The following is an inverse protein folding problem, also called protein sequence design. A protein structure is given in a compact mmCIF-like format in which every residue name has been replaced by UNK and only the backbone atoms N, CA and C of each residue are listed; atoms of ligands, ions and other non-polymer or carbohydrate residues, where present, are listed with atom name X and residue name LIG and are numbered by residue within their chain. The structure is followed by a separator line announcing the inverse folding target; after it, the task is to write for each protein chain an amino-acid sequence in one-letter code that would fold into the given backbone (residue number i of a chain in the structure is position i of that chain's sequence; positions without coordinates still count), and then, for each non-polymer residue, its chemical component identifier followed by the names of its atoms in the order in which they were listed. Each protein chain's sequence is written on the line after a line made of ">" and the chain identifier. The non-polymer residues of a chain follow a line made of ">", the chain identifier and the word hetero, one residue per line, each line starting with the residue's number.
data_IF_934682732046
#
_entry.id   IF_934682732046
#
_cell.length_a   1.000
_cell.length_b   1.000
_cell.length_c   1.000
_cell.angle_alpha   90.00
_cell.angle_beta   90.00
_cell.angle_gamma   90.00
#
_symmetry.space_group_name_H-M   'P 1'
#
loop_
_entity.id
_entity.type
_entity.pdbx_description
1 polymer ?
#
# COMPACT_ATOMS: atom_id res chain seq x y z
N UNK A 1 53.76 -22.04 -41.70
CA UNK A 1 52.61 -20.96 -42.39
C UNK A 1 51.78 -21.23 -42.22
N UNK A 2 50.60 -20.84 -41.21
CA UNK A 2 49.14 -21.24 -40.92
C UNK A 2 48.17 -20.27 -40.93
N UNK A 3 47.59 -20.22 -41.93
CA UNK A 3 46.40 -19.53 -42.15
C UNK A 3 45.19 -19.68 -41.63
N UNK A 4 45.01 -19.11 -40.87
CA UNK A 4 43.40 -19.12 -40.26
C UNK A 4 42.49 -18.13 -41.10
N UNK A 5 41.55 -18.65 -41.55
CA UNK A 5 40.54 -18.22 -42.40
C UNK A 5 39.38 -17.75 -41.33
N UNK A 6 38.76 -16.71 -41.05
CA UNK A 6 37.19 -16.66 -40.06
C UNK A 6 36.40 -17.22 -40.95
N UNK A 7 35.17 -18.15 -40.16
CA UNK A 7 33.96 -18.71 -40.51
C UNK A 7 32.54 -17.43 -40.10
N UNK A 8 32.50 -16.92 -41.42
CA UNK A 8 31.28 -16.17 -41.43
C UNK A 8 30.46 -17.18 -41.04
N UNK A 9 29.61 -16.68 -39.67
CA UNK A 9 28.14 -17.35 -39.47
C UNK A 9 27.43 -16.02 -39.90
N UNK A 10 26.85 -16.58 -41.00
CA UNK A 10 25.41 -15.64 -41.49
C UNK A 10 24.16 -15.99 -40.13
N UNK A 11 24.01 -15.29 -39.15
CA UNK A 11 22.73 -15.23 -39.05
C UNK A 11 22.14 -14.26 -40.17
N UNK A 12 20.85 -14.84 -40.22
CA UNK A 12 19.69 -14.45 -41.19
C UNK A 12 18.89 -13.38 -39.83
N UNK A 13 18.48 -11.97 -40.27
CA UNK A 13 17.94 -10.97 -39.80
C UNK A 13 16.88 -11.58 -40.66
N UNK A 14 15.91 -12.28 -40.23
CA UNK A 14 14.11 -12.58 -39.80
C UNK A 14 13.90 -10.96 -39.50
N UNK A 15 13.49 -10.63 -40.50
CA UNK A 15 12.61 -9.42 -40.10
C UNK A 15 10.77 -9.94 -39.83
N UNK A 16 11.01 -10.15 -38.83
CA UNK A 16 9.65 -10.38 -38.04
C UNK A 16 9.13 -9.12 -37.70
N UNK A 17 8.21 -8.76 -38.72
CA UNK A 17 7.11 -7.62 -38.83
C UNK A 17 6.42 -8.23 -37.54
N UNK A 18 6.41 -7.91 -36.48
CA UNK A 18 5.43 -7.73 -35.26
C UNK A 18 4.40 -6.51 -35.19
N UNK A 19 3.14 -7.12 -36.19
CA UNK A 19 2.46 -6.72 -36.58
C UNK A 19 1.86 -6.51 -35.22
N UNK A 20 2.10 -5.33 -34.99
CA UNK A 20 1.21 -4.68 -33.48
C UNK A 20 -0.25 -5.09 -33.09
N UNK A 21 -0.88 -6.18 -32.84
CA UNK A 21 -1.84 -6.28 -32.53
C UNK A 21 -2.05 -5.40 -31.02
N UNK A 22 -2.53 -4.11 -31.06
CA UNK A 22 -2.88 -3.37 -30.23
C UNK A 22 -4.11 -3.89 -29.15
N UNK A 23 -3.61 -5.00 -27.85
CA UNK A 23 -4.66 -5.64 -27.06
C UNK A 23 -4.96 -4.74 -26.25
N UNK A 24 -6.32 -3.85 -27.01
CA UNK A 24 -7.07 -2.68 -26.00
C UNK A 24 -6.93 -3.98 -25.09
N UNK A 25 -6.72 -3.32 -23.86
CA UNK A 25 -6.92 -4.06 -22.43
C UNK A 25 -8.70 -3.59 -21.96
N UNK A 26 -9.75 -4.33 -22.51
CA UNK A 26 -10.98 -4.01 -22.34
C UNK A 26 -11.43 -4.03 -20.63
N UNK A 27 -10.36 -4.10 -19.82
CA UNK A 27 -10.82 -4.01 -18.62
C UNK A 27 -11.55 -2.69 -18.50
N UNK A 28 -12.85 -2.86 -17.51
CA UNK A 28 -14.00 -1.96 -17.06
C UNK A 28 -12.86 -0.69 -16.50
N UNK A 29 -13.52 0.70 -16.64
CA UNK A 29 -12.81 2.17 -16.65
C UNK A 29 -13.13 1.75 -14.79
N UNK A 30 -12.06 1.16 -14.04
CA UNK A 30 -12.23 1.33 -12.52
C UNK A 30 -12.86 2.69 -12.18
N UNK A 31 -13.37 2.79 -11.26
CA UNK A 31 -14.07 4.24 -10.16
C UNK A 31 -13.09 4.26 -9.27
N UNK A 32 -12.72 5.76 -9.57
CA UNK A 32 -11.98 6.95 -8.83
C UNK A 32 -12.18 6.88 -7.67
N UNK A 33 -11.92 6.45 -6.59
CA UNK A 33 -12.53 6.63 -5.07
C UNK A 33 -12.38 7.76 -4.64
N UNK A 34 -11.55 8.93 -5.23
CA UNK A 34 -11.82 10.69 -5.22
C UNK A 34 -13.10 11.09 -6.31
N UNK A 35 -13.15 10.39 -6.75
CA UNK A 35 -13.78 10.84 -8.33
C UNK A 35 -15.42 11.23 -7.88
N UNK A 36 -15.66 12.17 -8.55
CA UNK A 36 -17.00 12.75 -8.08
C UNK A 36 -18.57 11.69 -8.97
N UNK A 37 -18.31 10.74 -9.19
CA UNK A 37 -18.89 9.34 -9.56
C UNK A 37 -18.88 8.43 -8.59
N UNK A 38 -17.94 8.39 -7.47
CA UNK A 38 -17.89 7.52 -6.33
C UNK A 38 -19.10 8.19 -5.49
N UNK A 39 -19.63 7.95 -4.23
CA UNK A 39 -20.51 8.27 -3.55
C UNK A 39 -20.01 8.80 -2.93
N UNK A 40 -19.89 10.45 -2.10
CA UNK A 40 -18.75 10.89 -1.46
C UNK A 40 -18.39 10.03 -0.71
N UNK A 41 -16.78 9.98 -0.56
CA UNK A 41 -16.27 8.92 0.66
C UNK A 41 -16.49 8.87 1.86
N UNK A 42 -17.02 8.10 2.40
CA UNK A 42 -17.65 7.79 3.92
C UNK A 42 -15.86 7.36 5.04
N UNK A 43 -16.07 8.20 5.31
CA UNK A 43 -15.32 8.36 6.70
C UNK A 43 -13.72 8.99 6.22
N UNK A 44 -14.05 10.16 5.08
CA UNK A 44 -13.28 10.82 4.35
C UNK A 44 -12.38 9.99 3.15
N UNK A 45 -12.40 8.72 2.87
CA UNK A 45 -11.41 8.23 2.48
C UNK A 45 -11.70 6.78 1.72
N UNK A 46 -13.11 6.48 2.61
CA UNK A 46 -13.54 4.75 1.70
C UNK A 46 -14.53 5.26 0.47
N UNK A 47 -14.28 4.44 0.23
CA UNK A 47 -15.45 4.54 -1.57
C UNK A 47 -16.31 3.63 -1.23
N UNK A 48 -17.57 3.42 -1.28
CA UNK A 48 -18.55 2.41 -1.31
C UNK A 48 -19.35 2.02 -2.53
N UNK A 49 -19.24 0.90 -2.75
CA UNK A 49 -19.77 0.06 -4.13
C UNK A 49 -21.41 -0.41 -3.13
N UNK A 50 -22.44 0.12 -3.22
CA UNK A 50 -23.78 -0.65 -2.66
C UNK A 50 -24.18 -2.11 -3.26
N UNK A 51 -23.48 -3.48 -2.62
CA UNK A 51 -23.78 -4.76 -3.01
C UNK A 51 -25.03 -4.87 -2.45
N UNK A 52 -26.61 -5.14 -3.47
CA UNK A 52 -27.11 -5.71 -3.30
C UNK A 52 -27.10 -7.07 -2.06
N UNK A 53 -27.23 -6.94 -0.68
CA UNK A 53 -27.42 -7.94 0.39
C UNK A 53 -28.69 -8.31 1.25
N UNK A 54 -29.14 -9.47 1.58
CA UNK A 54 -30.43 -9.64 2.49
C UNK A 54 -29.91 -10.10 3.77
N UNK A 55 -30.17 -9.18 4.61
CA UNK A 55 -30.32 -9.04 6.19
C UNK A 55 -30.05 -10.39 7.21
N UNK A 56 -28.69 -10.33 7.86
CA UNK A 56 -28.88 -10.85 9.57
C UNK A 56 -28.20 -10.32 9.72
N UNK A 57 -28.23 -9.82 11.40
CA UNK A 57 -27.74 -8.97 12.41
C UNK A 57 -26.51 -9.86 12.94
N UNK A 58 -25.21 -9.27 13.11
CA UNK A 58 -24.79 -9.41 14.83
C UNK A 58 -23.65 -8.40 14.71
N UNK A 59 -23.05 -7.97 15.58
CA UNK A 59 -22.12 -6.73 16.41
C UNK A 59 -20.44 -7.16 15.83
N UNK A 60 -19.58 -5.97 16.06
CA UNK A 60 -18.05 -6.48 16.82
C UNK A 60 -17.17 -4.92 15.43
N UNK A 61 -16.31 -5.42 15.40
CA UNK A 61 -15.23 -4.15 14.60
C UNK A 61 -14.76 -4.43 13.31
N UNK A 62 -14.27 -4.69 12.20
CA UNK A 62 -13.62 -5.05 10.95
C UNK A 62 -14.06 -5.62 9.95
N UNK A 63 -14.01 -5.96 8.47
CA UNK A 63 -14.89 -6.22 7.81
C UNK A 63 -15.99 -7.39 7.58
N UNK A 64 -16.95 -7.52 7.96
CA UNK A 64 -17.23 -8.81 8.42
C UNK A 64 -17.89 -9.77 7.56
N UNK A 65 -18.04 -9.17 6.09
CA UNK A 65 -18.49 -9.36 4.98
C UNK A 65 -17.04 -10.22 4.26
N UNK A 66 -17.62 -11.43 4.33
CA UNK A 66 -16.57 -12.59 3.78
C UNK A 66 -16.12 -12.42 2.38
N UNK A 67 -17.18 -12.28 1.64
CA UNK A 67 -17.20 -11.72 0.19
C UNK A 67 -16.50 -10.86 -0.07
N UNK A 68 -15.74 -10.00 0.55
CA UNK A 68 -15.02 -8.62 0.70
C UNK A 68 -13.44 -9.06 0.58
N UNK A 69 -13.22 -9.94 1.39
CA UNK A 69 -12.02 -10.72 1.67
C UNK A 69 -11.44 -11.39 0.14
N UNK A 70 -10.14 -11.06 0.21
CA UNK A 70 -9.26 -11.60 -0.90
C UNK A 70 -8.93 -13.18 -1.15
N UNK A 71 -9.21 -13.87 -1.81
CA UNK A 71 -9.23 -15.48 -1.59
C UNK A 71 -7.59 -15.67 -1.08
N UNK A 72 -7.69 -16.45 -0.10
CA UNK A 72 -6.12 -16.84 0.27
C UNK A 72 -5.20 -16.07 0.65
N UNK A 73 -6.21 -14.85 1.46
CA UNK A 73 -4.72 -13.71 1.71
C UNK A 73 -4.28 -13.30 0.05
N UNK A 74 -4.61 -13.58 -0.80
CA UNK A 74 -4.11 -13.25 -2.23
C UNK A 74 -4.39 -12.10 -2.87
N UNK A 75 -3.80 -10.78 -2.75
CA UNK A 75 -3.56 -9.52 -3.41
C UNK A 75 -3.21 -9.15 -4.34
N UNK A 76 -3.71 -9.54 -5.51
CA UNK A 76 -3.23 -8.94 -6.90
C UNK A 76 -3.20 -7.50 -7.21
N UNK A 77 -2.17 -7.01 -7.75
CA UNK A 77 -1.99 -5.37 -8.11
C UNK A 77 -1.99 -5.25 -9.49
N UNK A 78 -1.96 -3.76 -9.57
CA UNK A 78 -1.24 -3.45 -10.85
C UNK A 78 -1.15 -1.81 -10.38
N UNK A 79 -0.12 -1.03 -10.61
CA UNK A 79 0.57 -0.11 -10.40
C UNK A 79 0.53 0.69 -11.71
N UNK A 80 -0.27 2.16 -11.37
CA UNK A 80 -0.19 2.63 -12.87
C UNK A 80 1.19 3.34 -12.96
N UNK A 81 1.21 3.50 -14.71
CA UNK A 81 3.10 4.44 -14.56
C UNK A 81 2.71 5.92 -14.81
N UNK A 82 1.65 6.51 -13.73
CA UNK A 82 1.84 7.43 -13.02
C UNK A 82 2.56 7.80 -11.37
N UNK A 83 2.78 7.21 -11.28
CA UNK A 83 4.11 6.36 -10.02
C UNK A 83 5.86 7.29 -10.46
N UNK A 84 5.98 7.40 -9.61
CA UNK A 84 7.44 7.84 -9.88
C UNK A 84 8.28 6.70 -9.04
N UNK A 85 9.18 6.48 -9.09
CA UNK A 85 10.21 5.59 -8.45
C UNK A 85 10.06 5.82 -6.28
N UNK A 86 9.69 6.87 -5.99
CA UNK A 86 9.69 6.81 -4.54
C UNK A 86 8.14 6.62 -4.69
N UNK A 87 7.42 7.03 -5.36
CA UNK A 87 5.65 6.75 -4.68
C UNK A 87 5.85 5.18 -5.00
N UNK A 88 6.50 4.29 -6.12
CA UNK A 88 6.58 3.15 -6.41
C UNK A 88 7.22 2.45 -4.98
N UNK A 89 8.62 2.51 -4.48
CA UNK A 89 8.99 2.23 -3.37
C UNK A 89 8.55 2.61 -2.25
N UNK A 90 8.02 3.35 -1.64
CA UNK A 90 6.76 3.92 -0.71
C UNK A 90 5.72 2.35 -0.56
N UNK A 91 5.18 2.31 -2.10
CA UNK A 91 4.19 0.76 -2.44
C UNK A 91 4.59 -0.26 -1.73
N UNK A 92 5.83 -0.89 -2.41
CA UNK A 92 6.48 -2.04 -2.18
C UNK A 92 6.85 -1.88 -1.24
N UNK A 93 7.32 -0.71 -0.25
CA UNK A 93 7.52 -1.16 1.58
C UNK A 93 6.07 -1.22 2.56
N UNK A 94 5.24 -0.28 1.83
CA UNK A 94 3.60 -0.39 2.79
C UNK A 94 3.18 -1.98 2.58
N UNK A 95 3.54 -2.26 1.28
CA UNK A 95 2.87 -4.13 1.20
C UNK A 95 3.94 -4.85 2.05
N UNK A 96 5.07 -4.92 1.90
CA UNK A 96 6.35 -5.83 2.93
C UNK A 96 6.03 -5.58 3.96
N UNK A 97 5.40 -4.03 4.57
CA UNK A 97 5.59 -4.60 6.65
C UNK A 97 4.17 -5.32 6.88
N UNK A 98 2.80 -4.91 5.69
CA UNK A 98 2.05 -5.81 6.12
C UNK A 98 1.91 -7.32 5.75
N UNK A 99 3.11 -8.05 4.72
CA UNK A 99 3.34 -9.27 4.44
C UNK A 99 4.27 -9.59 5.55
N UNK A 100 5.44 -9.02 6.24
CA UNK A 100 5.97 -9.58 6.86
C UNK A 100 5.53 -9.99 8.20
N UNK A 101 4.47 -9.55 9.01
CA UNK A 101 3.68 -9.71 10.23
C UNK A 101 2.46 -10.37 9.84
N UNK A 102 1.76 -10.94 8.56
CA UNK A 102 0.85 -11.41 8.64
C UNK A 102 0.93 -12.53 7.38
N UNK A 103 -0.35 -13.29 7.00
CA UNK A 103 -0.42 -14.41 6.02
C UNK A 103 -0.73 -13.09 4.40
N UNK A 104 -1.46 -12.10 4.64
CA UNK A 104 -1.05 -11.69 3.51
C UNK A 104 -0.64 -11.08 2.70
N UNK A 105 -0.58 -11.47 1.42
CA UNK A 105 0.26 -11.67 0.17
C UNK A 105 0.14 -10.60 -1.12
N UNK A 106 1.07 -9.84 -1.63
CA UNK A 106 0.73 -9.14 -2.87
C UNK A 106 1.50 -9.79 -3.82
N UNK A 107 0.97 -9.48 -5.13
CA UNK A 107 1.82 -10.46 -6.38
C UNK A 107 1.39 -9.19 -7.34
N UNK A 108 2.26 -8.92 -8.23
CA UNK A 108 1.76 -8.27 -9.89
C UNK A 108 0.87 -9.01 -10.26
N UNK A 109 -0.29 -8.57 -10.87
CA UNK A 109 -1.57 -9.94 -12.14
C UNK A 109 -0.61 -9.50 -13.01
N UNK A 110 -0.30 -11.01 -13.59
CA UNK A 110 -0.21 -11.41 -15.01
C UNK A 110 -1.79 -11.06 -16.01
N UNK A 111 -1.66 -10.17 -16.87
CA UNK A 111 -2.30 -9.94 -17.71
C UNK A 111 -3.31 -10.94 -18.80
N UNK A 112 -2.82 -11.93 -18.34
CA UNK A 112 -3.58 -13.05 -18.82
C UNK A 112 -4.73 -13.55 -17.97
N UNK A 113 -4.75 -13.05 -16.56
CA UNK A 113 -5.74 -13.91 -15.50
C UNK A 113 -6.95 -12.41 -15.28
N UNK A 114 -8.11 -12.97 -15.51
CA UNK A 114 -9.42 -12.05 -16.01
C UNK A 114 -10.08 -12.63 -14.44
N UNK A 115 -9.20 -11.77 -13.47
CA UNK A 115 -9.70 -11.92 -11.88
C UNK A 115 -9.53 -10.37 -11.62
N UNK A 116 -10.42 -9.98 -10.33
CA UNK A 116 -10.34 -8.63 -9.60
C UNK A 116 -8.84 -8.60 -8.98
N UNK A 117 -8.48 -6.96 -8.98
CA UNK A 117 -7.13 -7.06 -8.71
C UNK A 117 -7.56 -5.16 -7.84
N UNK A 118 -6.09 -4.95 -6.97
CA UNK A 118 -5.77 -3.49 -6.36
C UNK A 118 -5.45 -2.83 -7.86
N UNK A 119 -5.95 -1.71 -8.16
CA UNK A 119 -5.13 -0.40 -9.08
C UNK A 119 -4.93 0.71 -8.57
N UNK A 120 -3.38 0.59 -8.26
CA UNK A 120 -3.02 1.99 -7.30
C UNK A 120 -2.54 3.26 -8.32
N UNK A 121 -3.29 4.09 -8.24
CA UNK A 121 -3.00 5.39 -9.37
C UNK A 121 -2.71 6.85 -8.18
N UNK A 122 -1.92 7.67 -9.16
CA UNK A 122 -1.78 9.00 -8.84
C UNK A 122 -3.24 9.92 -8.89
N UNK A 123 -4.39 9.79 -7.60
CA UNK A 123 -5.45 10.21 -8.15
C UNK A 123 -5.18 11.77 -7.01
N UNK A 124 -6.79 12.46 -6.78
CA UNK A 124 -6.71 13.56 -6.58
C UNK A 124 -6.60 13.52 -4.72
N UNK A 125 -6.79 12.41 -4.05
CA UNK A 125 -6.71 12.35 -2.83
C UNK A 125 -6.00 11.17 -2.57
N UNK A 126 -6.05 10.79 -0.69
CA UNK A 126 -5.78 9.17 -0.13
C UNK A 126 -7.03 8.78 -0.36
N UNK A 127 -7.63 7.72 -1.10
CA UNK A 127 -8.71 6.90 -0.72
C UNK A 127 -8.58 5.67 -1.30
N UNK A 128 -9.32 4.43 -1.11
CA UNK A 128 -9.54 3.23 -1.07
C UNK A 128 -11.00 2.67 -1.71
N UNK A 129 -11.27 1.11 -0.94
CA UNK A 129 -12.37 0.44 -0.99
C UNK A 129 -12.26 -0.67 0.03
N UNK A 130 -12.57 -0.47 1.23
CA UNK A 130 -12.78 -1.70 1.99
C UNK A 130 -13.06 -2.66 1.62
N UNK A 131 -11.84 -3.67 1.46
CA UNK A 131 -11.89 -4.94 1.32
C UNK A 131 -12.07 -5.10 -0.66
N UNK A 132 -11.94 -6.57 -1.03
CA UNK A 132 -12.56 -6.74 -2.48
C UNK A 132 -13.95 -6.34 -2.69
N UNK A 133 -13.93 -5.60 -3.31
CA UNK A 133 -15.33 -5.27 -4.09
C UNK A 133 -16.12 -6.02 -5.38
N UNK A 134 -15.04 -7.03 -6.07
CA UNK A 134 -15.69 -8.03 -7.16
C UNK A 134 -14.79 -9.51 -7.10
N UNK A 135 -15.60 -9.88 -8.01
CA UNK A 135 -14.86 -11.35 -8.33
C UNK A 135 -13.62 -11.11 -9.92
N UNK A 136 -14.34 -9.87 -10.59
CA UNK A 136 -13.94 -9.83 -12.10
C UNK A 136 -13.34 -8.95 -12.19
N UNK A 137 -13.71 -7.21 -11.54
CA UNK A 137 -13.03 -6.31 -12.03
C UNK A 137 -12.49 -5.86 -10.98
N UNK A 138 -11.21 -4.93 -11.79
CA UNK A 138 -10.86 -3.92 -10.84
C UNK A 138 -11.16 -3.03 -9.73
N UNK A 139 -10.82 -2.28 -8.75
CA UNK A 139 -10.90 -1.38 -7.81
C UNK A 139 -9.35 -0.51 -7.81
N UNK A 140 -9.89 0.72 -7.80
CA UNK A 140 -8.87 2.29 -7.72
C UNK A 140 -8.69 1.72 -6.59
N UNK A 141 -7.26 2.10 -6.49
CA UNK A 141 -6.92 3.18 -4.54
C UNK A 141 -5.99 4.25 -5.41
N UNK A 142 -6.46 5.18 -4.71
CA UNK A 142 -6.04 6.81 -5.02
C UNK A 142 -4.87 6.73 -3.85
N UNK A 143 -3.65 7.24 -4.56
CA UNK A 143 -2.50 7.49 -3.78
C UNK A 143 -1.65 8.49 -4.66
N UNK A 144 -2.56 9.98 -4.24
CA UNK A 144 -2.15 11.51 -4.60
C UNK A 144 -0.87 11.80 -4.00
N UNK A 145 -0.87 13.25 -4.76
CA UNK A 145 0.71 13.85 -3.74
C UNK A 145 0.48 14.20 -2.53
N UNK A 146 -0.73 14.56 -2.19
CA UNK A 146 -0.94 14.67 -0.61
C UNK A 146 -0.37 13.08 0.08
N UNK A 147 -0.04 12.27 -0.03
CA UNK A 147 -0.02 10.78 0.43
C UNK A 147 0.58 10.39 0.59
N UNK A 148 2.25 10.81 0.01
CA UNK A 148 3.27 10.21 0.27
C UNK A 148 4.38 10.08 1.15
N UNK A 149 3.62 9.31 2.49
CA UNK A 149 4.59 9.19 3.65
C UNK A 149 3.61 7.56 3.76
N UNK A 150 4.68 6.76 4.80
CA UNK A 150 4.53 5.42 4.90
C UNK A 150 3.74 5.26 5.11
N UNK A 151 3.16 6.02 6.27
CA UNK A 151 1.91 5.85 7.57
C UNK A 151 0.70 6.01 6.77
N UNK A 152 0.31 6.55 5.51
CA UNK A 152 -1.17 6.77 4.60
C UNK A 152 -1.06 5.42 3.56
N UNK A 153 0.10 5.36 3.05
CA UNK A 153 -0.07 3.84 2.07
C UNK A 153 -0.08 2.57 3.15
N UNK A 154 0.30 2.34 4.44
CA UNK A 154 -0.29 1.69 5.39
C UNK A 154 -1.96 1.65 5.48
N UNK A 155 -2.12 2.73 5.62
CA UNK A 155 -3.68 3.15 5.84
C UNK A 155 -4.17 2.98 4.68
N UNK A 156 -3.71 3.13 3.27
CA UNK A 156 -5.08 2.71 2.41
C UNK A 156 -4.88 0.88 2.01
N UNK A 157 -4.16 0.49 2.23
CA UNK A 157 -3.43 -0.98 2.13
C UNK A 157 -4.43 -1.76 3.35
N UNK A 158 -4.55 -1.26 4.58
CA UNK A 158 -5.16 -1.35 4.95
C UNK A 158 -6.72 -1.74 4.90
N UNK A 159 -7.50 -0.75 4.03
CA UNK A 159 -8.42 -0.52 3.72
C UNK A 159 -8.93 -1.80 2.65
N UNK A 160 -7.97 -1.75 1.60
CA UNK A 160 -7.62 -3.00 0.74
C UNK A 160 -7.45 -4.19 1.24
N UNK A 161 -7.05 -4.50 2.13
CA UNK A 161 -7.29 -5.86 2.93
C UNK A 161 -8.62 -6.16 3.68
N UNK A 162 -8.98 -5.31 4.36
CA UNK A 162 -10.54 -5.26 4.42
C UNK A 162 -10.80 -4.37 6.17
N UNK A 163 -9.86 -3.69 6.09
CA UNK A 163 -10.31 -2.63 7.36
C UNK A 163 -10.66 -1.67 7.58
N UNK A 164 -11.85 -1.59 8.27
CA UNK A 164 -12.98 -0.14 8.31
C UNK A 164 -11.48 0.72 9.50
N UNK A 165 -11.90 2.07 9.71
CA UNK A 165 -11.18 2.70 10.74
C UNK A 165 -11.72 2.43 12.04
N UNK A 166 -10.92 2.22 13.06
CA UNK A 166 -10.95 2.29 14.69
C UNK A 166 -12.06 3.18 14.71
N UNK A 167 -12.40 4.20 14.67
CA UNK A 167 -13.09 5.48 15.80
C UNK A 167 -14.61 5.27 15.26
N UNK A 168 -14.74 4.34 14.25
CA UNK A 168 -16.21 3.92 13.70
C UNK A 168 -16.82 2.59 13.78
N UNK A 169 -15.88 2.08 14.95
CA UNK A 169 -16.51 0.39 15.58
C UNK A 169 -17.82 0.87 16.37
N UNK A 170 -18.84 -0.11 16.60
CA UNK A 170 -20.01 -0.03 17.51
C UNK A 170 -19.50 -0.12 18.74
N UNK A 171 -18.76 -0.43 19.24
CA UNK A 171 -18.27 -0.09 20.60
C UNK A 171 -17.48 1.27 21.00
N UNK A 172 -16.51 1.91 19.95
CA UNK A 172 -16.25 2.97 20.12
C UNK A 172 -16.28 3.90 21.23
N UNK A 173 -17.74 4.49 21.02
CA UNK A 173 -18.52 5.06 22.31
C UNK A 173 -17.55 4.81 23.56
N UNK A 174 -17.62 3.30 24.34
CA UNK A 174 -17.16 2.94 25.63
C UNK A 174 -15.65 3.46 25.48
N UNK A 175 -14.55 4.01 24.83
CA UNK A 175 -13.26 4.33 24.85
C UNK A 175 -13.05 5.64 24.40
N UNK A 176 -13.64 6.37 23.22
CA UNK A 176 -13.64 7.77 22.92
C UNK A 176 -14.42 8.20 22.95
N UNK A 177 -14.59 10.01 23.01
CA UNK A 177 -15.47 10.72 22.66
C UNK A 177 -15.38 11.81 21.93
N UNK A 178 -16.33 11.93 20.65
CA UNK A 178 -16.35 12.77 19.50
C UNK A 178 -16.95 14.18 20.04
N UNK A 179 -15.84 15.40 19.44
CA UNK A 179 -16.08 16.26 20.13
C UNK A 179 -16.92 17.11 18.36
N UNK A 180 -17.92 17.04 18.67
CA UNK A 180 -18.85 17.65 17.35
C UNK A 180 -19.13 18.84 17.31
N UNK A 181 -19.13 19.77 18.08
CA UNK A 181 -18.57 21.27 18.45
C UNK A 181 -17.19 21.66 18.25
N UNK A 182 -16.02 21.32 17.40
CA UNK A 182 -14.83 21.58 17.21
C UNK A 182 -14.67 21.02 15.43
N UNK A 183 -15.80 20.28 15.51
CA UNK A 183 -15.03 20.04 13.78
C UNK A 183 -16.19 21.00 12.84
N UNK A 184 -15.92 20.83 11.46
CA UNK A 184 -16.30 21.55 10.25
C UNK A 184 -17.41 21.44 10.06
N UNK A 185 -18.49 22.18 9.75
CA UNK A 185 -19.40 22.06 9.34
C UNK A 185 -19.83 20.63 7.83
N UNK A 186 -20.83 20.03 8.55
CA UNK A 186 -21.01 19.13 7.38
C UNK A 186 -20.03 17.80 7.65
N UNK A 187 -18.81 18.00 8.10
CA UNK A 187 -17.68 16.78 8.30
C UNK A 187 -18.10 15.62 9.33
N UNK A 188 -19.77 15.84 10.03
CA UNK A 188 -20.60 15.01 11.28
C UNK A 188 -20.46 13.47 10.72
N UNK A 189 -21.00 13.25 9.45
CA UNK A 189 -21.20 12.05 8.99
C UNK A 189 -19.81 11.07 9.16
N UNK A 190 -18.33 11.84 9.10
CA UNK A 190 -17.56 10.87 8.98
C UNK A 190 -17.15 10.30 10.27
N UNK A 191 -17.77 10.38 11.24
CA UNK A 191 -17.33 9.41 12.52
C UNK A 191 -18.77 9.03 12.81
N UNK A 192 -20.07 8.61 12.06
CA UNK A 192 -20.79 7.41 12.14
C UNK A 192 -19.98 6.07 12.46
N UNK A 193 -20.96 5.05 13.08
CA UNK A 193 -20.54 4.15 13.49
C UNK A 193 -20.88 3.35 11.99
N UNK A 194 -19.90 2.03 11.53
CA UNK A 194 -20.56 1.50 10.82
C UNK A 194 -20.58 -0.05 10.96
N UNK A 195 -21.82 -0.59 10.95
CA UNK A 195 -22.34 -1.96 11.63
C UNK A 195 -21.92 -3.57 10.72
N UNK A 196 -20.92 -2.73 9.59
CA UNK A 196 -20.28 -3.79 8.68
C UNK A 196 -19.28 -4.43 9.41
N UNK A 197 -18.42 -4.27 10.42
CA UNK A 197 -17.40 -4.49 11.20
C UNK A 197 -17.24 -5.72 12.03
N UNK A 198 -16.48 -6.61 12.31
CA UNK A 198 -16.24 -7.67 12.96
C UNK A 198 -14.65 -7.61 13.94
N UNK A 199 -14.61 -7.38 14.87
CA UNK A 199 -13.43 -7.34 15.64
C UNK A 199 -12.95 -8.89 16.28
N UNK A 200 -13.48 -9.81 16.06
CA UNK A 200 -12.55 -11.23 16.74
C UNK A 200 -12.18 -11.03 17.97
N UNK A 201 -12.74 -10.30 19.05
CA UNK A 201 -12.26 -10.27 20.03
C UNK A 201 -10.97 -9.17 20.28
N UNK A 202 -10.28 -8.53 19.45
CA UNK A 202 -9.35 -7.48 19.75
C UNK A 202 -10.26 -6.51 20.14
N UNK A 203 -9.19 -5.64 21.57
CA UNK A 203 -10.07 -4.34 22.08
C UNK A 203 -9.61 -3.72 21.05
N UNK A 204 -9.88 -2.52 21.23
CA UNK A 204 -9.46 -0.95 21.13
C UNK A 204 -8.80 -0.19 21.21
N UNK A 205 -8.18 -0.01 20.01
CA UNK A 205 -6.29 0.49 19.18
C UNK A 205 -6.64 1.93 19.42
N UNK A 206 -6.63 2.37 20.20
CA UNK A 206 -6.39 4.31 20.04
C UNK A 206 -5.02 4.46 19.28
N UNK A 207 -4.17 3.49 18.63
CA UNK A 207 -2.97 3.70 17.98
C UNK A 207 -2.77 2.59 16.23
N UNK A 208 -3.91 2.22 16.73
CA UNK A 208 -4.22 1.75 14.78
C UNK A 208 -3.70 2.64 14.27
N UNK A 209 -2.96 1.99 13.23
CA UNK A 209 -2.61 2.78 11.87
C UNK A 209 -4.04 3.26 11.25
N UNK A 210 -5.33 2.10 11.31
CA UNK A 210 -6.48 2.58 11.21
C UNK A 210 -7.23 3.89 11.36
N UNK A 211 -6.87 4.40 13.04
CA UNK A 211 -7.40 5.58 13.81
C UNK A 211 -7.21 6.82 13.18
N UNK A 212 -7.89 7.74 13.03
CA UNK A 212 -7.92 8.92 13.21
C UNK A 212 -7.09 9.80 14.20
N UNK A 213 -6.84 10.83 13.55
CA UNK A 213 -5.95 11.51 14.64
C UNK A 213 -6.92 12.05 14.87
N UNK A 214 -6.85 12.86 16.81
CA UNK A 214 -6.99 13.66 17.77
C UNK A 214 -7.94 15.10 17.19
N UNK A 215 -7.21 15.75 15.60
CA UNK A 215 -8.03 16.55 15.03
C UNK A 215 -8.56 16.80 13.41
N UNK A 216 -8.81 15.55 13.59
CA UNK A 216 -9.32 15.12 11.82
C UNK A 216 -10.45 15.97 11.78
N UNK A 217 -10.58 16.38 10.87
CA UNK A 217 -11.86 17.52 10.32
C UNK A 217 -12.36 18.90 11.30
N UNK A 218 -10.95 18.84 12.39
CA UNK A 218 -11.17 19.96 13.32
C UNK A 218 -10.70 21.23 12.69
N UNK A 219 -9.81 21.48 11.75
CA UNK A 219 -9.48 22.35 11.40
C UNK A 219 -8.04 22.84 12.39
N UNK A 220 -7.07 21.75 12.69
CA UNK A 220 -6.16 21.84 14.48
C UNK A 220 -7.29 22.03 15.27
N UNK A 221 -8.49 22.20 15.68
CA UNK A 221 -9.25 21.82 16.94
C UNK A 221 -8.87 20.36 17.08
N UNK A 222 -8.93 19.77 18.42
CA UNK A 222 -9.50 18.64 18.66
C UNK A 222 -11.02 17.91 18.55
N UNK A 223 -11.16 16.83 18.12
CA UNK A 223 -12.43 16.59 17.41
C UNK A 223 -12.42 15.18 18.01
N UNK A 224 -11.86 14.82 18.65
CA UNK A 224 -11.73 13.15 18.79
C UNK A 224 -10.47 12.82 20.28
N UNK A 225 -10.93 12.63 21.46
CA UNK A 225 -10.44 12.23 22.74
C UNK A 225 -10.39 10.82 23.02
N UNK A 226 -9.63 10.14 24.14
CA UNK A 226 -9.95 9.11 24.27
C UNK A 226 -11.10 9.45 26.18
N UNK A 227 -11.81 8.62 26.38
CA UNK A 227 -12.09 8.74 28.02
C UNK A 227 -11.52 9.08 29.00
N UNK A 228 -10.68 8.30 28.67
CA UNK A 228 -9.26 8.02 30.04
C UNK A 228 -8.17 9.17 29.07
N UNK A 229 -8.01 10.45 29.67
CA UNK A 229 -7.19 11.68 29.06
C UNK A 229 -5.67 11.37 29.49
N UNK A 230 -5.11 10.63 29.75
CA UNK A 230 -3.90 10.26 29.83
C UNK A 230 -3.39 9.21 28.59
N UNK A 231 -4.22 8.76 27.55
CA UNK A 231 -3.98 8.20 26.65
C UNK A 231 -4.69 8.47 25.32
N UNK A 232 -3.00 9.12 24.81
CA UNK A 232 -2.94 9.80 23.40
C UNK A 232 -3.89 8.86 22.27
N UNK A 233 -4.29 9.85 20.86
CA UNK A 233 -5.05 8.86 19.95
C UNK A 233 -5.10 9.47 18.96
N UNK A 234 -4.64 8.36 18.24
CA UNK A 234 -3.97 8.24 16.36
C UNK A 234 -2.85 9.29 16.00
N UNK A 235 -2.24 9.40 14.80
CA UNK A 235 -0.98 10.03 14.50
C UNK A 235 -0.42 8.64 14.62
N UNK A 236 -0.53 7.46 14.76
CA UNK A 236 0.81 6.68 14.33
C UNK A 236 0.98 6.21 13.06
N UNK A 237 2.15 5.90 12.54
CA UNK A 237 3.15 6.11 11.73
C UNK A 237 4.07 4.71 11.30
N UNK A 238 3.54 3.67 11.95
CA UNK A 238 3.34 2.22 11.62
C UNK A 238 2.25 1.14 12.12
N UNK A 239 2.14 0.02 11.53
CA UNK A 239 1.32 -1.21 12.12
C UNK A 239 1.37 -1.28 13.79
N UNK A 240 0.20 -1.55 14.00
CA UNK A 240 0.08 -1.93 15.61
C UNK A 240 0.56 -3.59 16.00
N UNK A 241 0.51 -3.98 16.70
CA UNK A 241 0.51 -5.26 17.31
C UNK A 241 -1.36 -5.49 17.09
N UNK A 242 -2.22 -4.84 17.10
CA UNK A 242 -3.47 -5.06 17.16
C UNK A 242 -3.90 -5.08 15.70
N UNK A 243 -3.40 -3.94 14.76
CA UNK A 243 -3.52 -4.42 13.66
C UNK A 243 -3.31 -5.93 12.97
N UNK A 244 -1.94 -5.62 13.43
CA UNK A 244 -1.52 -7.02 12.54
C UNK A 244 -2.05 -8.41 13.23
N UNK A 245 -2.38 -8.20 14.64
CA UNK A 245 -3.54 -9.50 15.31
C UNK A 245 -4.57 -9.09 14.75
N UNK A 246 -5.29 -8.60 14.02
CA UNK A 246 -6.81 -8.50 14.05
C UNK A 246 -6.48 -8.95 12.26
N UNK A 247 -5.57 -8.13 11.40
CA UNK A 247 -5.66 -8.85 10.06
C UNK A 247 -5.16 -10.44 10.21
N UNK A 248 -4.01 -11.12 10.79
CA UNK A 248 -4.46 -12.14 11.44
C UNK A 248 -5.08 -13.50 11.51
N UNK A 249 -6.42 -13.25 12.20
CA UNK A 249 -8.06 -13.03 12.66
C UNK A 249 -8.86 -12.99 11.43
N UNK A 250 -8.27 -12.37 10.40
CA UNK A 250 -9.37 -12.14 9.46
C UNK A 250 -9.08 -12.87 8.35
N UNK A 251 -8.19 -12.98 8.27
CA UNK A 251 -7.84 -14.21 7.36
C UNK A 251 -7.63 -15.72 8.04
N UNK A 252 -7.27 -16.03 8.78
CA UNK A 252 -7.17 -17.20 9.60
C UNK A 252 -6.09 -17.83 9.37
N UNK A 253 -4.74 -16.60 9.67
CA UNK A 253 -3.24 -17.33 9.23
C UNK A 253 -3.12 -18.12 10.59
N UNK A 254 -2.50 -19.53 9.85
CA UNK A 254 -2.65 -20.86 10.40
C UNK A 254 -1.20 -21.39 10.01
N UNK A 255 -1.20 -22.41 10.13
CA UNK A 255 0.25 -23.79 9.58
C UNK A 255 -0.32 -24.18 8.46
N UNK A 256 -0.84 -23.94 7.45
CA UNK A 256 -0.96 -24.01 6.20
C UNK A 256 -1.03 -22.32 5.84
N UNK A 257 -0.94 -21.39 5.98
CA UNK A 257 -0.81 -20.03 5.54
C UNK A 257 -0.35 -18.94 6.86
N UNK A 258 0.96 -19.87 7.24
CA UNK A 258 2.29 -18.77 8.29
C UNK A 258 2.03 -17.54 7.86
N UNK A 259 2.04 -16.39 8.89
CA UNK A 259 3.14 -15.18 8.78
C UNK A 259 4.63 -15.71 8.19
N UNK A 260 5.22 -14.66 8.40
CA UNK A 260 6.97 -15.21 7.59
C UNK A 260 7.68 -15.48 8.82
N UNK A 261 8.10 -16.68 9.03
CA UNK A 261 9.53 -16.82 10.36
C UNK A 261 10.27 -15.70 10.74
N UNK A 262 10.59 -14.84 8.91
CA UNK A 262 11.51 -14.08 8.99
C UNK A 262 10.92 -13.24 7.58
N UNK A 263 11.46 -11.68 7.52
CA UNK A 263 10.88 -10.78 6.90
C UNK A 263 11.43 -11.36 5.10
N UNK A 264 10.46 -11.13 4.58
CA UNK A 264 10.88 -11.56 3.11
C UNK A 264 11.88 -11.30 2.65
N UNK A 265 13.37 -11.29 1.38
CA UNK A 265 14.06 -11.16 0.89
C UNK A 265 13.51 -9.93 -0.05
N UNK A 266 14.16 -8.91 -0.33
CA UNK A 266 14.14 -8.09 -0.66
C UNK A 266 13.87 -8.48 -2.51
N UNK A 267 12.38 -8.52 -3.00
CA UNK A 267 12.62 -9.14 -4.05
C UNK A 267 13.21 -9.18 -5.13
N UNK A 268 13.66 -10.36 -5.48
CA UNK A 268 14.88 -10.28 -6.88
C UNK A 268 14.45 -9.93 -8.24
N UNK A 269 13.68 -9.51 -8.96
CA UNK A 269 12.76 -8.87 -9.42
C UNK A 269 14.03 -7.63 -9.71
N UNK A 270 14.06 -6.41 -8.90
CA UNK A 270 15.33 -5.99 -8.55
C UNK A 270 16.51 -5.92 -8.92
N UNK A 271 17.14 -7.30 -9.12
CA UNK A 271 18.35 -7.78 -8.84
C UNK A 271 18.57 -8.15 -10.47
N UNK A 272 17.37 -7.97 -11.12
CA UNK A 272 18.31 -8.90 -12.86
C UNK A 272 16.98 -8.06 -14.11
N UNK A 273 16.40 -7.13 -14.29
CA UNK A 273 16.71 -5.92 -14.26
C UNK A 273 18.14 -5.26 -15.53
N UNK A 274 18.26 -5.62 -16.18
CA UNK A 274 20.28 -5.16 -17.01
C UNK A 274 20.01 -3.91 -16.81
N UNK A 275 20.05 -3.62 -15.83
CA UNK A 275 20.32 -1.73 -15.82
C UNK A 275 21.23 -0.84 -17.24
N UNK A 276 20.43 -0.25 -17.75
CA UNK A 276 20.87 0.22 -18.96
C UNK A 276 22.15 1.13 -18.99
N UNK A 277 23.31 0.92 -18.92
CA UNK A 277 24.50 1.75 -18.90
C UNK A 277 24.77 2.90 -18.07
N UNK A 278 23.66 2.62 -16.84
CA UNK A 278 23.86 3.82 -15.74
C UNK A 278 24.92 4.44 -15.66
N UNK A 279 25.59 5.81 -15.73
CA UNK A 279 26.34 6.67 -15.42
C UNK A 279 26.73 5.89 -14.01
N UNK A 280 28.43 5.73 -13.74
CA UNK A 280 29.51 4.86 -12.63
C UNK A 280 28.96 5.02 -11.52
N UNK A 281 28.08 4.99 -11.02
CA UNK A 281 27.45 5.16 -9.92
C UNK A 281 28.06 4.36 -8.57
N UNK A 282 29.39 3.31 -8.94
CA UNK A 282 29.88 2.58 -8.18
C UNK A 282 30.76 3.29 -7.04
N UNK A 283 30.55 2.88 -5.69
CA UNK A 283 31.39 3.11 -4.70
C UNK A 283 31.60 2.24 -3.32
N UNK A 284 32.37 1.13 -3.74
CA UNK A 284 32.79 0.39 -2.42
C UNK A 284 33.43 0.99 -1.31
N UNK A 285 32.95 0.72 -0.12
CA UNK A 285 33.13 1.29 1.28
C UNK A 285 34.38 -0.13 2.03
N UNK A 286 35.36 0.79 1.68
CA UNK A 286 36.99 -0.06 2.88
C UNK A 286 37.10 -0.05 4.17
N UNK A 287 36.69 -0.69 4.84
CA UNK A 287 36.71 -1.11 6.36
C UNK A 287 36.49 0.04 7.52
N UNK A 288 36.46 1.31 7.63
CA UNK A 288 36.30 2.13 7.81
C UNK A 288 34.93 2.58 8.21
N UNK A 289 33.72 2.08 8.87
CA UNK A 289 32.15 2.13 9.17
C UNK A 289 31.57 3.45 8.91
N UNK A 290 32.09 4.65 8.32
CA UNK A 290 31.75 6.02 8.36
C UNK A 290 32.03 6.07 6.84
N UNK A 291 30.92 7.38 6.22
CA UNK A 291 31.38 7.82 4.93
C UNK A 291 30.33 8.64 4.19
N UNK A 292 30.74 9.48 3.08
CA UNK A 292 29.69 10.47 2.67
C UNK A 292 29.40 10.27 1.28
N UNK A 293 28.45 9.56 0.77
CA UNK A 293 28.20 9.35 -0.33
C UNK A 293 27.35 10.74 -0.75
N UNK A 294 28.21 11.07 -2.45
CA UNK A 294 27.87 12.05 -2.69
C UNK A 294 27.50 12.00 -4.24
N UNK A 295 26.29 12.60 -4.87
CA UNK A 295 26.13 12.13 -6.21
C UNK A 295 26.88 13.72 -7.50
N UNK A 296 28.61 13.55 -7.33
CA UNK A 296 29.21 15.19 -7.72
C UNK A 296 28.16 15.41 -9.03
N UNK A 297 28.71 16.79 -9.25
CA UNK A 297 27.94 17.03 -10.26
C UNK A 297 26.28 16.95 -11.19
N UNK A 298 25.65 16.60 -9.72
CA UNK A 298 23.87 16.64 -9.80
C UNK A 298 23.63 18.02 -9.64
N UNK A 299 22.76 18.74 -10.32
CA UNK A 299 21.82 17.84 -11.43
C UNK A 299 22.41 18.35 -12.82
N UNK A 300 23.76 18.91 -12.58
CA UNK A 300 24.03 19.68 -13.73
C UNK A 300 24.76 18.52 -14.79
N UNK A 301 25.05 17.63 -14.62
CA UNK A 301 24.97 16.40 -15.77
C UNK A 301 24.20 15.47 -16.10
N UNK A 302 22.94 15.57 -15.49
CA UNK A 302 22.39 14.33 -15.52
C UNK A 302 21.09 14.59 -16.50
N UNK A 303 20.87 13.66 -17.27
CA UNK A 303 19.60 13.46 -18.04
C UNK A 303 18.52 13.90 -17.14
N UNK A 304 17.20 14.33 -18.11
CA UNK A 304 15.65 14.42 -17.06
C UNK A 304 15.43 12.83 -17.09
N UNK A 305 14.90 12.57 -15.71
CA UNK A 305 14.56 10.92 -15.30
C UNK A 305 15.92 9.97 -15.17
N UNK A 306 17.08 10.56 -15.47
CA UNK A 306 18.01 9.78 -14.86
C UNK A 306 18.21 10.15 -13.14
N UNK A 307 18.55 8.84 -12.84
CA UNK A 307 18.46 8.39 -11.22
C UNK A 307 20.27 7.95 -10.90
N UNK A 308 20.92 8.49 -10.14
CA UNK A 308 22.11 7.36 -9.45
C UNK A 308 20.88 6.81 -8.50
N UNK A 309 21.39 5.61 -7.55
CA UNK A 309 20.84 4.61 -7.14
C UNK A 309 22.73 4.22 -6.24
N UNK A 310 22.55 4.32 -5.10
CA UNK A 310 23.85 3.89 -4.31
C UNK A 310 23.61 2.28 -3.45
N UNK A 311 24.36 1.52 -3.55
CA UNK A 311 23.72 0.07 -2.74
C UNK A 311 25.17 -0.10 -1.54
N UNK A 312 24.72 0.68 -0.54
CA UNK A 312 25.54 0.16 0.62
C UNK A 312 25.38 -1.19 1.16
N UNK A 313 26.20 -2.00 1.28
CA UNK A 313 26.36 -3.31 1.80
C UNK A 313 27.61 -2.95 3.36
N UNK A 314 26.68 -3.59 4.16
CA UNK A 314 27.40 -3.75 5.75
C UNK A 314 27.18 -4.82 5.64
N UNK A 315 28.19 -5.37 7.16
CA UNK A 315 27.73 -6.72 7.77
C UNK A 315 27.17 -6.97 8.29
N UNK A 316 26.49 -8.45 8.68
CA UNK A 316 25.25 -9.14 9.30
C UNK A 316 25.54 -8.25 11.13
N UNK A 317 24.14 -8.03 11.17
CA UNK A 317 23.96 -7.36 12.68
C UNK A 317 24.69 -5.92 12.53
N UNK A 318 25.03 -5.28 11.51
CA UNK A 318 25.36 -3.83 12.09
C UNK A 318 23.79 -2.79 11.66
N UNK A 319 24.03 -2.26 12.63
CA UNK A 319 22.94 -1.10 11.62
C UNK A 319 23.13 0.21 11.20
N UNK A 320 22.59 0.44 9.80
CA UNK A 320 22.71 1.40 9.24
C UNK A 320 21.95 2.94 9.69
N UNK A 321 22.78 4.29 9.75
CA UNK A 321 21.98 5.70 10.26
C UNK A 321 22.46 6.46 8.96
N UNK A 322 21.15 7.29 8.41
CA UNK A 322 21.60 8.31 7.40
C UNK A 322 21.04 9.44 8.34
N UNK A 323 22.13 10.32 7.95
CA UNK A 323 21.74 11.49 9.19
C UNK A 323 21.25 12.85 8.14
N UNK A 324 21.83 12.74 6.82
CA UNK A 324 20.80 13.45 5.69
C UNK A 324 20.70 12.57 4.50
N UNK A 325 19.89 12.16 4.58
CA UNK A 325 18.54 11.65 3.73
C UNK A 325 17.08 12.60 3.48
#
# INVERSE_FOLDING_TARGET
>A
MNHFTPILSLACIASLLAIGETYRDYSSPYVDPCGASATQAHDGDIAYNPIPSSSSRQKRGATAIRERLWPNARIPYKISPTFDSYEQSLLYEAMRQWEARTCVRFYERPSTHNQSYAYYFKGGCCASYVGRQSVSYQQGISLGSGCTTISKYLHEIGHVIGFWHEQSRPDRDEYIRILTENMNPGTQSNFRIQEEIDSMGVGYDYNSIMHYSSTTFGSGRTTLVAHDSSIPVGGAVELSELDILQANLLYQCDSENPPPSELPPPVASDLEQTLPDLPDCHMDFNNDYEGVVKSDNYPSTYSPNQNCAYRIRVPEGTKTECDHC
#
